data_IF_784571892984
#
_entry.id   IF_784571892984
#
_cell.length_a   1.000
_cell.length_b   1.000
_cell.length_c   1.000
_cell.angle_alpha   90.00
_cell.angle_beta   90.00
_cell.angle_gamma   90.00
#
_symmetry.space_group_name_H-M   'P 1'
#
loop_
_entity.id
_entity.type
_entity.pdbx_description
1 polymer ?
#
# COMPACT_ATOMS: atom_id res chain seq x y z
N UNK A 1 6.28 10.19 18.73
CA UNK A 1 5.60 10.31 17.54
C UNK A 1 4.23 10.38 16.75
N UNK A 2 3.83 11.07 16.16
CA UNK A 2 2.76 12.09 16.12
C UNK A 2 2.04 10.99 15.34
N UNK A 3 0.53 10.83 15.28
CA UNK A 3 -0.09 9.67 14.27
C UNK A 3 0.10 9.89 12.54
N UNK A 4 0.23 11.46 12.23
CA UNK A 4 0.38 11.58 11.40
C UNK A 4 1.85 11.15 10.53
N UNK A 5 2.82 11.14 11.57
CA UNK A 5 4.33 10.42 11.28
C UNK A 5 4.13 9.15 10.99
N UNK A 6 3.52 8.30 11.89
CA UNK A 6 2.85 6.69 11.81
C UNK A 6 2.59 6.61 10.49
N UNK A 7 1.29 7.29 10.06
CA UNK A 7 1.21 7.04 8.66
C UNK A 7 1.99 7.48 7.56
N UNK A 8 3.21 8.40 7.26
CA UNK A 8 3.94 8.59 6.45
C UNK A 8 5.30 7.30 6.67
N UNK A 9 5.58 6.86 7.80
CA UNK A 9 6.35 6.04 7.85
C UNK A 9 5.75 4.63 7.43
N UNK A 10 4.53 4.41 7.65
CA UNK A 10 3.95 2.85 7.46
C UNK A 10 3.52 3.62 5.76
N UNK A 11 3.11 4.36 4.91
CA UNK A 11 3.02 4.54 3.52
C UNK A 11 4.17 4.48 2.80
N UNK A 12 5.17 5.10 3.57
CA UNK A 12 6.73 5.06 2.74
C UNK A 12 7.19 3.33 2.63
N UNK A 13 7.04 2.74 3.67
CA UNK A 13 7.56 1.44 3.50
C UNK A 13 6.34 0.75 2.53
N UNK A 14 4.91 1.06 2.88
CA UNK A 14 3.84 0.19 1.78
C UNK A 14 4.97 0.66 0.16
N UNK A 15 5.23 1.87 -0.23
CA UNK A 15 5.31 2.34 -1.29
C UNK A 15 6.72 1.44 -1.97
N UNK A 16 7.85 1.25 -0.82
CA UNK A 16 9.09 0.72 -1.24
C UNK A 16 8.70 -0.77 -1.78
N UNK A 17 8.16 -1.76 -0.74
CA UNK A 17 7.63 -2.94 -0.53
C UNK A 17 6.79 -3.37 -2.50
N UNK A 18 6.00 -2.17 -2.15
CA UNK A 18 5.27 -2.23 -3.66
C UNK A 18 5.81 -2.08 -4.68
N UNK A 19 7.16 -1.22 -4.81
CA UNK A 19 8.17 -0.71 -5.84
C UNK A 19 8.68 -2.03 -6.03
N UNK A 20 9.08 -2.86 -5.49
CA UNK A 20 9.90 -4.23 -5.48
C UNK A 20 9.15 -4.81 -6.48
N UNK A 21 7.60 -5.18 -6.22
CA UNK A 21 6.72 -6.18 -6.60
C UNK A 21 7.44 -6.19 -8.61
N UNK A 22 7.05 -5.40 -9.14
CA UNK A 22 6.98 -5.53 -10.72
C UNK A 22 8.54 -5.99 -11.24
N UNK A 23 9.92 -5.19 -9.93
CA UNK A 23 11.30 -5.94 -10.13
C UNK A 23 11.01 -7.75 -10.63
N UNK A 24 10.62 -8.00 -9.03
CA UNK A 24 10.57 -9.51 -8.89
C UNK A 24 9.40 -10.22 -9.94
N UNK A 25 8.88 -9.84 -10.15
CA UNK A 25 7.83 -9.69 -11.59
C UNK A 25 8.52 -10.08 -13.00
N UNK A 26 9.07 -8.77 -12.99
CA UNK A 26 10.18 -8.88 -14.41
C UNK A 26 11.06 -9.88 -14.32
N UNK A 27 11.62 -10.06 -13.62
CA UNK A 27 12.91 -10.98 -13.37
C UNK A 27 12.36 -12.64 -13.55
N UNK A 28 10.98 -12.73 -13.26
CA UNK A 28 10.59 -13.91 -13.39
C UNK A 28 9.97 -14.29 -15.04
N UNK A 29 9.41 -13.29 -15.51
CA UNK A 29 9.44 -13.15 -16.69
C UNK A 29 10.83 -13.59 -17.76
N UNK A 30 11.88 -12.96 -17.02
CA UNK A 30 13.51 -13.14 -18.15
C UNK A 30 13.35 -14.66 -17.92
N UNK A 31 12.91 -15.30 -17.08
CA UNK A 31 13.08 -16.53 -17.33
C UNK A 31 13.83 -17.35 -15.80
N UNK A 32 13.93 -16.31 -14.83
CA UNK A 32 14.34 -16.94 -13.68
C UNK A 32 13.28 -16.92 -12.52
N UNK A 33 12.76 -18.34 -12.53
CA UNK A 33 11.97 -18.48 -11.92
C UNK A 33 12.09 -18.61 -10.42
N UNK A 34 13.16 -18.58 -9.34
CA UNK A 34 12.79 -18.30 -8.20
C UNK A 34 12.61 -17.02 -7.52
N UNK A 35 13.13 -15.97 -8.92
CA UNK A 35 11.84 -14.75 -8.66
C UNK A 35 10.54 -15.21 -8.17
N UNK A 36 10.26 -15.68 -8.84
CA UNK A 36 8.51 -15.94 -8.75
C UNK A 36 8.36 -15.95 -6.90
N UNK A 37 9.30 -17.09 -6.18
CA UNK A 37 9.30 -16.97 -4.73
C UNK A 37 9.25 -15.65 -3.81
N UNK A 38 10.20 -14.64 -4.49
CA UNK A 38 10.22 -13.45 -3.63
C UNK A 38 9.22 -12.68 -4.43
N UNK A 39 8.82 -13.07 -5.48
CA UNK A 39 7.40 -12.22 -5.65
C UNK A 39 6.61 -12.30 -4.33
N UNK A 40 6.14 -13.88 -4.45
CA UNK A 40 5.20 -14.09 -3.35
C UNK A 40 5.47 -13.96 -2.18
N UNK A 41 6.67 -13.55 -1.82
CA UNK A 41 7.12 -13.64 -0.39
C UNK A 41 6.65 -11.70 -0.32
N UNK A 42 7.23 -11.08 -1.42
CA UNK A 42 6.99 -9.82 -1.45
C UNK A 42 5.37 -9.13 -1.47
N UNK A 43 4.85 -10.26 -1.72
CA UNK A 43 2.86 -9.73 -1.95
C UNK A 43 2.86 -9.77 -0.40
N UNK A 44 2.77 -11.07 0.44
CA UNK A 44 2.87 -11.32 1.88
C UNK A 44 3.04 -10.29 2.46
N UNK A 45 3.92 -9.89 2.38
CA UNK A 45 5.15 -7.95 2.76
C UNK A 45 4.05 -7.09 2.51
N UNK A 46 4.05 -6.80 1.52
CA UNK A 46 3.26 -5.65 0.92
C UNK A 46 1.59 -5.95 1.59
N UNK A 47 0.86 -6.79 1.73
CA UNK A 47 -0.49 -6.62 2.14
C UNK A 47 -0.11 -6.81 3.37
N UNK A 48 0.22 -7.12 4.40
CA UNK A 48 1.11 -6.89 5.49
C UNK A 48 0.47 -5.95 6.31
N UNK A 49 1.54 -5.06 5.13
CA UNK A 49 2.20 -3.05 5.10
C UNK A 49 1.01 -2.65 5.03
N UNK A 50 0.17 -3.10 3.71
CA UNK A 50 -1.55 -2.37 3.22
C UNK A 50 -2.14 -2.56 4.61
N UNK A 51 -2.62 -3.99 5.46
CA UNK A 51 -3.43 -3.89 5.99
C UNK A 51 -3.03 -2.80 7.71
N UNK A 52 -1.72 -2.77 8.06
CA UNK A 52 -1.31 -2.12 8.70
C UNK A 52 -1.51 -0.27 8.31
N UNK A 53 -1.25 -0.24 7.08
CA UNK A 53 -1.79 1.21 7.12
C UNK A 53 -2.96 1.39 7.02
N UNK A 54 -3.98 0.45 7.01
CA UNK A 54 -5.02 0.43 7.02
C UNK A 54 -6.01 0.71 8.24
N UNK A 55 -5.18 -0.12 9.17
CA UNK A 55 -5.44 0.03 10.87
C UNK A 55 -4.80 1.31 11.25
N UNK A 56 -3.71 2.17 10.50
CA UNK A 56 -2.80 3.22 11.43
C UNK A 56 -3.89 4.45 10.67
N UNK A 57 -4.62 3.98 9.58
CA UNK A 57 -5.72 5.10 8.72
C UNK A 57 -7.00 5.56 9.60
N UNK A 58 -6.91 3.83 9.74
CA UNK A 58 -8.55 4.13 11.24
C UNK A 58 -8.26 4.98 11.74
N UNK A 59 -7.45 4.84 12.73
CA UNK A 59 -7.28 5.25 14.18
C UNK A 59 -6.79 7.02 14.07
N UNK A 60 -5.94 7.56 12.47
CA UNK A 60 -5.99 8.83 11.78
C UNK A 60 -7.34 9.49 11.82
N UNK A 61 -8.53 9.11 11.23
CA UNK A 61 -9.74 8.92 11.15
C UNK A 61 -10.31 9.22 12.42
N UNK A 62 -10.41 7.86 13.35
CA UNK A 62 -11.18 8.33 14.71
C UNK A 62 -10.57 9.55 15.51
N UNK A 63 -9.21 9.90 15.45
CA UNK A 63 -8.55 10.93 16.48
C UNK A 63 -8.42 12.17 15.54
N UNK A 64 -8.39 12.24 14.17
CA UNK A 64 -7.62 13.92 13.83
C UNK A 64 -9.28 14.16 13.14
N UNK A 65 -10.30 13.55 12.85
CA UNK A 65 -11.55 13.17 12.12
C UNK A 65 -11.10 13.58 10.81
N UNK A 66 -9.97 12.96 10.57
CA UNK A 66 -9.64 13.15 8.89
C UNK A 66 -9.74 11.98 8.12
N UNK A 67 -10.96 11.57 7.21
CA UNK A 67 -11.32 10.35 6.77
C UNK A 67 -10.55 10.23 5.80
N UNK A 68 -9.82 11.16 4.71
CA UNK A 68 -9.73 11.28 3.23
C UNK A 68 -8.43 9.97 3.38
N UNK A 69 -7.63 9.71 4.73
CA UNK A 69 -6.19 8.64 4.43
C UNK A 69 -6.92 7.16 4.48
N UNK A 70 -7.68 7.14 5.09
CA UNK A 70 -8.83 5.73 5.24
C UNK A 70 -9.42 5.65 3.80
N UNK A 71 -9.98 6.17 3.85
CA UNK A 71 -10.90 6.35 2.27
C UNK A 71 -9.91 5.58 1.17
N UNK A 72 -8.74 6.58 0.79
CA UNK A 72 -7.51 6.39 0.20
C UNK A 72 -7.46 4.89 0.32
N UNK A 73 -6.72 4.61 1.29
CA UNK A 73 -6.23 3.66 2.05
C UNK A 73 -6.67 1.92 1.47
N UNK A 74 -8.31 2.29 2.12
CA UNK A 74 -9.27 1.11 1.97
C UNK A 74 -9.70 0.70 0.26
N UNK A 75 -9.08 2.22 -0.51
CA UNK A 75 -9.57 1.79 -1.54
C UNK A 75 -7.90 0.97 -2.28
N UNK A 76 -7.11 1.08 -1.96
CA UNK A 76 -5.71 0.43 -2.30
C UNK A 76 -5.47 -0.93 -1.90
N UNK A 77 -5.77 -1.06 -0.58
CA UNK A 77 -5.89 -2.44 -0.10
C UNK A 77 -6.75 -3.18 -0.56
N UNK A 78 -7.99 -2.46 -0.65
CA UNK A 78 -9.38 -3.17 -1.99
C UNK A 78 -8.22 -4.10 -3.55
N UNK A 79 -7.79 -3.01 -3.70
CA UNK A 79 -7.27 -3.62 -5.61
C UNK A 79 -6.16 -4.08 -5.12
N UNK A 80 -5.03 -4.13 -3.90
CA UNK A 80 -4.01 -5.27 -4.06
C UNK A 80 -4.79 -6.24 -3.44
N UNK A 81 -5.72 -6.72 -2.71
CA UNK A 81 -6.10 -7.60 -2.06
C UNK A 81 -7.05 -8.45 -3.27
N UNK A 82 -7.41 -8.03 -4.20
CA UNK A 82 -7.97 -8.34 -5.66
C UNK A 82 -6.53 -9.09 -6.61
N UNK A 83 -5.87 -8.21 -6.16
CA UNK A 83 -4.41 -7.85 -7.22
C UNK A 83 -3.46 -9.53 -6.74
N UNK A 84 -3.75 -9.59 -5.48
CA UNK A 84 -2.90 -10.74 -4.60
C UNK A 84 -4.10 -11.85 -5.15
N UNK A 85 -5.27 -11.96 -5.48
CA UNK A 85 -5.83 -13.50 -5.49
C UNK A 85 -5.96 -13.51 -7.02
N UNK A 86 -5.78 -12.56 -7.89
CA UNK A 86 -5.63 -13.00 -8.98
C UNK A 86 -4.29 -13.05 -9.79
N UNK A 87 -2.89 -12.93 -8.92
CA UNK A 87 -1.41 -13.33 -9.03
C UNK A 87 -1.68 -14.99 -8.63
N UNK A 88 -2.89 -15.13 -7.67
CA UNK A 88 -2.49 -16.65 -7.25
C UNK A 88 -3.23 -17.41 -8.32
N UNK A 89 -4.13 -17.10 -8.98
CA UNK A 89 -4.88 -17.65 -9.92
C UNK A 89 -4.56 -17.94 -11.02
N UNK A 90 -3.05 -16.93 -11.36
CA UNK A 90 -2.43 -16.72 -12.81
C UNK A 90 -3.05 -16.03 -13.69
N UNK A 91 -4.12 -15.36 -12.97
CA UNK A 91 -4.77 -13.98 -14.39
C UNK A 91 -4.51 -12.79 -14.63
N UNK A 92 -3.41 -13.30 -15.25
CA UNK A 92 -1.97 -12.39 -15.80
C UNK A 92 -3.06 -10.81 -16.33
N UNK A 93 -3.90 -10.88 -17.33
CA UNK A 93 -4.51 -9.78 -17.59
C UNK A 93 -5.22 -9.04 -16.58
N UNK A 94 -5.60 -9.35 -15.95
CA UNK A 94 -5.61 -8.39 -14.69
C UNK A 94 -4.87 -8.35 -13.46
N UNK A 95 -4.07 -9.05 -13.09
CA UNK A 95 -3.18 -8.88 -11.89
C UNK A 95 -2.42 -7.85 -12.90
N UNK A 96 -1.96 -8.05 -13.77
CA UNK A 96 -0.61 -7.12 -14.66
C UNK A 96 -1.10 -5.67 -14.68
N UNK A 97 -2.26 -5.14 -15.32
CA UNK A 97 -2.97 -3.70 -15.28
C UNK A 97 -3.30 -3.54 -13.95
N UNK A 98 -3.97 -4.32 -13.10
CA UNK A 98 -4.15 -3.96 -11.93
C UNK A 98 -3.32 -3.27 -10.60
N UNK A 99 -1.82 -4.17 -10.87
CA UNK A 99 -1.22 -4.27 -9.96
C UNK A 99 -0.21 -2.85 -10.68
N UNK A 100 -0.06 -2.50 -11.49
CA UNK A 100 0.18 -0.99 -12.03
C UNK A 100 -0.34 0.31 -11.24
N UNK A 101 -1.81 0.00 -11.85
CA UNK A 101 -2.58 0.96 -11.19
C UNK A 101 -2.64 1.20 -9.61
N UNK A 102 -2.20 0.32 -8.83
CA UNK A 102 -1.88 -0.02 -7.24
C UNK A 102 -1.05 0.58 -7.18
N UNK A 103 0.21 0.62 -7.91
CA UNK A 103 1.82 0.94 -7.78
C UNK A 103 1.02 2.49 -7.90
N UNK A 104 0.59 3.13 -9.11
CA UNK A 104 0.53 4.40 -9.13
C UNK A 104 -0.39 5.09 -7.76
N UNK A 105 -1.50 4.44 -7.66
CA UNK A 105 -2.52 4.69 -6.25
C UNK A 105 -1.61 4.89 -5.52
N UNK A 106 -1.03 3.96 -4.98
CA UNK A 106 -0.04 4.36 -3.50
C UNK A 106 0.77 5.15 -3.69
N UNK A 107 1.58 5.59 -4.96
CA UNK A 107 2.48 6.66 -4.91
C UNK A 107 2.08 8.26 -4.61
N UNK A 108 0.52 7.87 -5.58
CA UNK A 108 -0.07 9.35 -5.17
C UNK A 108 -0.49 9.73 -3.66
N UNK A 109 -0.93 8.58 -3.41
CA UNK A 109 -1.36 8.18 -1.74
C UNK A 109 -0.16 8.57 -0.94
N UNK A 110 1.11 8.18 -0.89
CA UNK A 110 2.25 8.74 -0.34
C UNK A 110 2.13 10.35 -0.90
N UNK A 111 2.49 11.26 -2.14
CA UNK A 111 2.86 12.56 -2.16
C UNK A 111 1.77 12.92 -0.82
N UNK A 112 0.14 12.71 -1.35
CA UNK A 112 -1.13 13.67 -0.28
C UNK A 112 -0.60 13.11 0.81
N UNK A 113 -0.25 12.31 1.47
CA UNK A 113 0.11 12.37 3.13
C UNK A 113 1.17 12.88 3.37
N UNK A 114 2.33 12.77 2.67
CA UNK A 114 3.34 14.13 2.71
C UNK A 114 2.64 15.32 2.68
N UNK A 115 2.19 15.46 1.77
CA UNK A 115 2.01 17.50 1.42
C UNK A 115 0.63 18.02 2.56
N UNK A 116 0.11 16.90 2.54
CA UNK A 116 -1.15 17.58 3.64
C UNK A 116 -1.08 17.52 5.17
N UNK A 117 -1.20 18.77 5.77
CA UNK A 117 -0.88 18.66 7.02
C UNK A 117 -1.71 18.04 7.67
N UNK A 118 -1.20 17.35 9.12
CA UNK A 118 -1.94 16.33 9.94
C UNK A 118 -2.89 17.47 10.83
N UNK A 119 -3.99 17.56 11.76
CA UNK A 119 -4.28 18.27 12.68
C UNK A 119 -3.49 17.86 13.51
N UNK A 120 -3.02 18.25 14.71
CA UNK A 120 -2.78 17.81 15.87
C UNK A 120 -3.87 18.11 16.79
N UNK A 121 -3.60 16.97 17.80
CA UNK A 121 -4.99 17.26 18.98
C UNK A 121 -5.01 18.03 19.95
N UNK A 122 -5.49 19.76 19.82
CA UNK A 122 -5.04 20.54 20.69
C UNK A 122 -6.15 20.18 21.86
N UNK A 123 -5.85 19.67 23.13
CA UNK A 123 -6.30 20.03 24.18
C UNK A 123 -7.56 21.10 24.61
N UNK A 124 -8.67 20.68 24.15
CA UNK A 124 -9.55 21.33 24.52
C UNK A 124 -9.24 22.08 26.46
N UNK A 125 -8.76 23.31 26.14
CA UNK A 125 -8.81 24.15 27.85
C UNK A 125 -10.12 24.93 27.94
#
# INVERSE_FOLDING_TARGET
>A
MGLGWALRAVVSAHVVAMAGQPVFAGVYLTGDYDSLRWHALGADVVTSIGYLQLVVAIVVWARLRQAWPFVATLAVVGAETVQYFAGLDGALWLHLPLGVMTVVALAVLFIAVWQRPFRTETPDV
#
